data_IF_432584774262
#
_entry.id   IF_432584774262
#
_cell.length_a   1.000
_cell.length_b   1.000
_cell.length_c   1.000
_cell.angle_alpha   90.00
_cell.angle_beta   90.00
_cell.angle_gamma   90.00
#
_symmetry.space_group_name_H-M   'P 1'
#
loop_
_entity.id
_entity.type
_entity.pdbx_description
1 polymer ?
#
# COMPACT_ATOMS: atom_id res chain seq x y z
N UNK A 1 -12.70 5.17 -1.85
CA UNK A 1 -11.99 4.16 -2.25
C UNK A 1 -10.64 4.61 -1.16
N UNK A 2 -9.86 3.48 -0.47
CA UNK A 2 -8.56 4.34 0.32
C UNK A 2 -7.84 3.05 -0.06
N UNK A 3 -6.34 3.21 -0.57
CA UNK A 3 -5.63 2.27 -0.51
C UNK A 3 -4.25 2.25 0.14
N UNK A 4 -4.53 3.26 1.19
CA UNK A 4 -3.13 3.24 2.10
C UNK A 4 -3.65 3.28 3.43
N UNK A 5 -4.27 1.56 3.61
CA UNK A 5 -4.78 1.31 4.89
C UNK A 5 -4.25 0.78 5.76
N UNK A 6 -2.72 -0.27 5.23
CA UNK A 6 -2.01 -1.23 5.73
C UNK A 6 -2.82 -2.63 6.35
N UNK A 7 -3.92 -2.53 5.80
CA UNK A 7 -5.31 -4.09 6.17
C UNK A 7 -5.36 -4.35 5.20
N UNK A 8 -4.33 -5.16 4.59
CA UNK A 8 -5.03 -6.18 3.12
C UNK A 8 -4.95 -7.38 3.43
N UNK A 9 -5.65 -8.40 2.55
CA UNK A 9 -5.63 -10.09 2.68
C UNK A 9 -5.39 -10.34 1.33
N UNK A 10 -4.17 -11.12 0.98
CA UNK A 10 -3.97 -11.78 -0.31
C UNK A 10 -4.41 -13.22 -0.63
N UNK A 11 -4.10 -13.54 -1.49
CA UNK A 11 -4.11 -15.07 -1.65
C UNK A 11 -2.60 -15.29 -1.59
N UNK A 12 -2.42 -16.07 -0.95
CA UNK A 12 -0.60 -16.85 -0.59
C UNK A 12 -0.04 -16.58 -2.34
N UNK A 13 -0.29 -17.63 -3.10
CA UNK A 13 0.30 -17.18 -4.73
C UNK A 13 0.30 -16.05 -5.00
N UNK A 14 -0.46 -15.17 -5.04
CA UNK A 14 -0.29 -14.08 -5.56
C UNK A 14 0.94 -13.35 -4.95
N UNK A 15 0.56 -13.12 -3.73
CA UNK A 15 1.84 -11.78 -3.02
C UNK A 15 3.44 -12.76 -2.68
N UNK A 16 3.22 -14.38 -2.86
CA UNK A 16 5.01 -14.61 -3.09
C UNK A 16 5.42 -14.45 -4.68
N UNK A 17 4.14 -14.55 -5.29
CA UNK A 17 4.76 -13.98 -7.03
C UNK A 17 5.59 -12.82 -7.28
N UNK A 18 5.05 -11.85 -5.92
CA UNK A 18 5.80 -10.36 -6.25
C UNK A 18 7.15 -10.14 -5.50
N UNK A 19 8.08 -9.36 -6.44
CA UNK A 19 9.21 -9.14 -5.84
C UNK A 19 9.23 -7.66 -5.18
N UNK A 20 9.01 -7.39 -4.05
CA UNK A 20 8.71 -6.53 -3.30
C UNK A 20 10.13 -5.62 -2.93
N UNK A 21 10.09 -4.52 -3.24
CA UNK A 21 11.59 -3.71 -2.83
C UNK A 21 11.31 -2.47 -2.00
N UNK A 22 10.07 -2.04 -1.95
CA UNK A 22 10.05 -0.55 -1.26
C UNK A 22 9.74 -1.21 0.63
N UNK A 23 10.11 -0.42 1.23
CA UNK A 23 9.85 -0.54 2.93
C UNK A 23 9.32 0.58 3.24
N UNK A 24 8.85 0.03 5.11
CA UNK A 24 7.44 0.93 5.32
C UNK A 24 6.60 1.35 4.50
N UNK A 25 5.74 2.60 4.58
CA UNK A 25 4.66 3.12 4.37
C UNK A 25 5.19 2.98 3.04
N UNK A 26 6.27 2.96 1.81
CA UNK A 26 6.64 2.94 0.83
C UNK A 26 5.80 1.48 -0.13
N UNK A 27 5.51 0.27 0.88
CA UNK A 27 5.20 -1.06 0.39
C UNK A 27 3.73 -0.66 -0.08
N UNK A 28 3.21 -0.10 0.57
CA UNK A 28 1.32 0.31 0.14
C UNK A 28 0.95 0.66 -1.10
N UNK A 29 1.21 1.44 -1.65
CA UNK A 29 2.15 1.70 -3.57
C UNK A 29 2.57 0.87 -4.13
N UNK A 30 3.56 0.09 -4.09
CA UNK A 30 4.17 -0.44 -4.23
C UNK A 30 3.31 -2.15 -4.77
N UNK A 31 3.08 -2.38 -3.44
CA UNK A 31 2.07 -3.75 -3.58
C UNK A 31 0.70 -3.45 -3.96
N UNK A 32 0.00 -2.97 -4.17
CA UNK A 32 -1.14 -2.60 -4.81
C UNK A 32 -1.37 -2.01 -6.55
N UNK A 33 0.18 -1.28 -6.38
CA UNK A 33 0.46 -1.05 -8.38
C UNK A 33 0.89 -2.40 -8.73
N UNK A 34 1.30 -3.27 -8.60
CA UNK A 34 1.88 -4.47 -8.77
C UNK A 34 1.00 -5.90 -8.44
N UNK A 35 0.21 -5.90 -7.85
CA UNK A 35 -0.93 -6.68 -7.82
C UNK A 35 -2.42 -6.51 -9.00
N UNK A 36 -2.41 -4.92 -8.77
CA UNK A 36 -3.47 -4.41 -9.81
C UNK A 36 -2.77 -4.77 -11.45
N UNK A 37 -1.82 -5.01 -11.79
CA UNK A 37 -1.28 -5.60 -13.08
C UNK A 37 -1.28 -6.89 -13.71
N UNK A 38 -1.70 -7.97 -12.33
CA UNK A 38 -1.73 -9.02 -12.87
C UNK A 38 -3.02 -9.11 -13.32
N UNK A 39 -3.10 -10.15 -14.45
CA UNK A 39 -4.14 -10.63 -15.30
C UNK A 39 -5.12 -11.18 -14.55
N UNK A 40 -6.67 -11.24 -14.36
CA UNK A 40 -7.51 -11.64 -13.84
C UNK A 40 -7.33 -11.76 -12.17
N UNK A 41 -6.92 -10.97 -11.52
CA UNK A 41 -7.19 -10.62 -10.13
C UNK A 41 -8.10 -9.21 -9.76
N UNK A 42 -8.96 -9.39 -8.85
CA UNK A 42 -9.83 -8.73 -8.80
C UNK A 42 -9.90 -8.31 -7.25
N UNK A 43 -9.50 -6.94 -7.04
CA UNK A 43 -9.62 -6.31 -6.09
C UNK A 43 -10.80 -5.76 -5.77
N UNK A 44 -10.93 -6.01 -4.10
CA UNK A 44 -12.48 -5.56 -3.53
C UNK A 44 -12.20 -4.87 -2.19
N UNK A 45 -12.73 -3.86 -2.20
CA UNK A 45 -12.55 -2.67 -1.07
C UNK A 45 -13.99 -3.18 -0.15
N UNK A 46 -13.18 -3.53 1.49
CA UNK A 46 -13.98 -3.41 2.25
C UNK A 46 -14.02 -3.09 3.35
N UNK A 47 -15.25 -1.72 3.85
CA UNK A 47 -15.27 -1.03 4.47
C UNK A 47 -14.82 -1.34 5.67
N UNK A 48 -14.20 -0.82 6.70
CA UNK A 48 -13.78 -1.38 8.17
C UNK A 48 -14.02 0.23 8.89
N UNK A 49 -13.81 -0.25 10.39
CA UNK A 49 -13.99 1.14 11.66
C UNK A 49 -12.59 0.90 11.97
N UNK A 50 -12.09 2.28 11.33
CA UNK A 50 -10.60 2.45 12.10
C UNK A 50 -10.55 3.36 13.26
N UNK A 51 -10.06 3.43 14.19
CA UNK A 51 -9.55 4.46 14.90
C UNK A 51 -8.20 4.92 14.95
N UNK A 52 -7.93 6.08 14.40
CA UNK A 52 -6.96 6.40 14.16
C UNK A 52 -5.72 7.12 15.79
N UNK A 53 -4.78 6.65 15.55
CA UNK A 53 -3.65 7.62 16.88
C UNK A 53 -3.48 8.99 16.67
N UNK A 54 -3.68 9.95 17.30
CA UNK A 54 -2.85 11.07 17.60
C UNK A 54 -1.65 11.32 17.17
N UNK A 55 -1.10 12.17 17.31
CA UNK A 55 0.04 12.46 17.16
C UNK A 55 0.92 12.63 18.76
N UNK A 56 -0.36 12.63 19.52
CA UNK A 56 0.24 12.51 21.18
C UNK A 56 0.21 11.45 21.46
N UNK A 57 -0.60 10.75 20.98
CA UNK A 57 -0.75 8.82 21.00
C UNK A 57 0.44 8.48 20.89
N UNK A 58 1.55 8.91 19.97
CA UNK A 58 3.01 8.25 19.52
C UNK A 58 2.61 7.64 17.94
N UNK A 59 2.00 8.60 17.18
CA UNK A 59 1.85 8.46 15.63
C UNK A 59 3.02 8.78 15.02
N UNK A 60 3.59 7.81 14.73
CA UNK A 60 5.21 7.65 13.96
C UNK A 60 4.96 8.24 12.50
N UNK A 61 4.23 8.02 11.78
CA UNK A 61 3.83 8.60 10.28
C UNK A 61 4.23 10.15 10.07
N UNK A 62 4.58 10.74 9.16
CA UNK A 62 5.74 11.87 9.37
C UNK A 62 5.61 12.63 8.00
N UNK A 63 5.46 13.45 7.48
CA UNK A 63 5.52 14.06 6.25
C UNK A 63 6.62 13.71 5.14
N UNK A 64 7.68 12.92 5.67
CA UNK A 64 8.51 12.17 4.77
C UNK A 64 8.22 10.46 4.09
N UNK A 65 7.20 10.13 4.70
CA UNK A 65 6.49 9.14 4.61
C UNK A 65 5.46 9.37 3.51
N UNK A 66 4.97 10.60 3.28
CA UNK A 66 4.35 10.99 1.94
C UNK A 66 4.85 11.52 1.01
N UNK A 67 5.62 11.97 1.34
CA UNK A 67 6.99 12.66 0.02
C UNK A 67 7.14 10.83 -1.07
N UNK A 68 7.61 10.12 0.12
CA UNK A 68 7.69 8.20 0.08
C UNK A 68 6.92 7.79 -0.77
N UNK A 69 5.95 7.66 -0.42
CA UNK A 69 4.67 7.95 -0.87
C UNK A 69 4.03 8.25 -2.79
N UNK A 70 4.75 9.08 -2.62
CA UNK A 70 4.23 10.05 -3.98
C UNK A 70 5.11 9.56 -5.03
N UNK A 71 6.53 9.54 -4.39
CA UNK A 71 7.25 8.34 -5.34
C UNK A 71 7.37 7.16 -5.69
N UNK A 72 6.72 6.30 -4.83
CA UNK A 72 6.19 5.41 -5.20
C UNK A 72 5.35 5.02 -6.06
N UNK A 73 4.12 5.83 -5.76
CA UNK A 73 3.15 6.05 -7.21
C UNK A 73 3.41 6.03 -8.01
N UNK A 74 4.28 7.15 -8.47
CA UNK A 74 4.82 7.71 -9.46
C UNK A 74 5.42 6.66 -9.90
N UNK A 75 6.31 5.87 -9.34
CA UNK A 75 7.47 4.81 -9.79
C UNK A 75 7.11 3.62 -10.51
N UNK A 76 6.09 3.43 -9.52
CA UNK A 76 5.23 1.78 -9.41
C UNK A 76 4.19 1.64 -10.73
N UNK A 77 3.23 2.98 -10.19
CA UNK A 77 2.00 2.84 -10.78
C UNK A 77 2.15 3.68 -12.63
N UNK A 78 2.79 4.63 -12.73
CA UNK A 78 2.99 5.00 -14.44
C UNK A 78 4.48 4.80 -15.19
N UNK A 79 5.14 3.90 -14.34
CA UNK A 79 6.84 3.90 -14.79
C UNK A 79 7.17 2.36 -14.85
N UNK A 80 6.45 1.48 -14.11
CA UNK A 80 6.74 -0.06 -14.11
C UNK A 80 5.58 -0.71 -14.39
#
# INVERSE_FOLDING_TARGET
>A
TDMETCYKMFKREIIQSLDLKENRFGFEPEVTAKVSKIPKVRIYEVGISYYGRTYEEGKKIGWKDGVRAIYSIVKYGLLG
#
